data_IF_237339626387
#
_entry.id   IF_237339626387
#
_cell.length_a   1.000
_cell.length_b   1.000
_cell.length_c   1.000
_cell.angle_alpha   90.00
_cell.angle_beta   90.00
_cell.angle_gamma   90.00
#
_symmetry.space_group_name_H-M   'P 1'
#
loop_
_entity.id
_entity.type
_entity.pdbx_description
1 polymer ?
#
# COMPACT_ATOMS: atom_id res chain seq x y z
N UNK A 1 13.41 -11.58 10.18
CA UNK A 1 14.12 -12.96 10.00
C UNK A 1 15.50 -12.51 8.86
N UNK A 2 15.19 -11.11 7.70
CA UNK A 2 16.00 -11.04 6.77
C UNK A 2 17.42 -10.29 7.46
N UNK A 3 17.34 -9.64 8.86
CA UNK A 3 18.79 -8.90 9.74
C UNK A 3 19.56 -9.48 10.32
N UNK A 4 19.18 -10.96 10.76
CA UNK A 4 20.17 -11.76 11.76
C UNK A 4 20.78 -12.78 10.86
N UNK A 5 20.85 -12.76 9.78
CA UNK A 5 21.73 -13.77 8.93
C UNK A 5 22.82 -12.80 8.35
N UNK A 6 22.55 -11.47 7.79
CA UNK A 6 23.46 -10.68 6.99
C UNK A 6 24.82 -10.08 8.80
N UNK A 7 24.64 -10.18 9.56
CA UNK A 7 25.39 -9.92 10.88
C UNK A 7 26.74 -10.81 11.30
N UNK A 8 26.04 -11.80 10.99
CA UNK A 8 27.17 -13.30 11.39
C UNK A 8 28.17 -13.52 10.13
N UNK A 9 27.40 -13.49 8.47
CA UNK A 9 28.13 -13.80 7.61
C UNK A 9 28.84 -13.00 6.84
N UNK A 10 27.92 -12.03 6.62
CA UNK A 10 28.06 -10.89 5.52
C UNK A 10 28.11 -9.44 6.30
N UNK A 11 29.01 -8.80 7.23
CA UNK A 11 28.94 -7.89 8.24
C UNK A 11 29.12 -6.62 7.31
N UNK A 12 29.80 -6.97 6.21
CA UNK A 12 30.26 -5.39 5.60
C UNK A 12 28.97 -5.40 4.25
N UNK A 13 28.69 -6.17 3.76
CA UNK A 13 27.75 -6.08 3.01
C UNK A 13 26.50 -4.94 3.29
N UNK A 14 26.00 -4.14 1.95
CA UNK A 14 24.75 -2.67 2.21
C UNK A 14 23.54 -3.99 2.60
N UNK A 15 22.66 -3.29 3.09
CA UNK A 15 21.20 -3.48 3.20
C UNK A 15 20.49 -2.55 1.98
N UNK A 16 20.16 -3.38 0.89
CA UNK A 16 19.48 -2.21 -0.27
C UNK A 16 17.90 -2.88 -0.30
N UNK A 17 17.22 -1.98 0.00
CA UNK A 17 15.65 -2.11 -0.09
C UNK A 17 15.11 -2.13 -1.65
N UNK A 18 14.29 -2.60 -2.39
CA UNK A 18 14.14 -2.38 -3.40
C UNK A 18 12.53 -2.15 -3.31
N UNK A 19 11.89 -1.36 -4.40
CA UNK A 19 11.05 -1.01 -4.29
C UNK A 19 9.63 -1.90 -3.88
N UNK A 20 9.84 -3.03 -4.17
CA UNK A 20 9.42 -4.34 -4.32
C UNK A 20 9.19 -4.39 -2.56
N UNK A 21 9.90 -4.99 -2.11
CA UNK A 21 9.77 -4.99 -0.94
C UNK A 21 9.76 -3.91 0.03
N UNK A 22 9.17 -2.34 0.15
CA UNK A 22 8.49 -1.67 0.40
C UNK A 22 7.29 -1.13 0.52
N UNK A 23 6.80 -1.59 -1.03
CA UNK A 23 5.66 -1.76 -1.65
C UNK A 23 4.48 -3.18 -1.26
N UNK A 24 5.47 -3.92 -0.83
CA UNK A 24 5.15 -5.83 -0.13
C UNK A 24 5.06 -5.28 1.33
N UNK A 25 5.56 -4.42 1.73
CA UNK A 25 5.46 -4.13 3.42
C UNK A 25 4.23 -2.90 3.74
N UNK A 26 3.96 -2.23 2.46
CA UNK A 26 2.83 -0.93 2.61
C UNK A 26 1.78 -1.91 2.40
N UNK A 27 1.37 -2.76 1.50
CA UNK A 27 0.39 -3.35 1.13
C UNK A 27 -0.01 -4.42 2.41
N UNK A 28 0.60 -4.82 3.38
CA UNK A 28 0.12 -5.50 4.86
C UNK A 28 -0.56 -4.13 5.69
N UNK A 29 0.15 -2.82 5.55
CA UNK A 29 -0.63 -1.88 5.90
C UNK A 29 -1.88 -1.54 5.30
N UNK A 30 -2.37 -1.63 4.26
CA UNK A 30 -3.51 -1.60 4.07
C UNK A 30 -4.27 -2.80 4.17
N UNK A 31 -3.67 -3.88 4.08
CA UNK A 31 -4.85 -5.07 4.60
C UNK A 31 -5.12 -5.14 6.38
N UNK A 32 -4.05 -4.29 6.98
CA UNK A 32 -4.21 -4.07 8.13
C UNK A 32 -5.33 -3.32 8.48
N UNK A 33 -5.40 -1.94 7.90
CA UNK A 33 -6.27 -0.95 7.82
C UNK A 33 -8.00 -1.28 7.42
N UNK A 34 -7.50 -2.20 6.38
CA UNK A 34 -9.32 -2.97 5.74
C UNK A 34 -9.54 -3.49 6.81
N UNK A 35 -8.68 -4.55 7.74
CA UNK A 35 -9.21 -5.52 8.87
C UNK A 35 -9.76 -4.52 10.12
N UNK A 36 -9.16 -3.71 10.20
CA UNK A 36 -9.71 -2.85 11.38
C UNK A 36 -10.74 -1.90 10.77
N UNK A 37 -10.96 -1.38 9.88
CA UNK A 37 -12.38 -1.01 9.43
C UNK A 37 -13.50 -1.95 9.50
N UNK A 38 -13.47 -2.73 8.59
CA UNK A 38 -14.36 -4.20 8.58
C UNK A 38 -14.79 -4.71 10.00
N UNK A 39 -14.01 -4.43 11.00
CA UNK A 39 -14.27 -4.55 12.27
C UNK A 39 -15.32 -3.57 13.22
N UNK A 40 -15.28 -2.25 12.46
CA UNK A 40 -15.51 -0.92 13.14
C UNK A 40 -16.91 -0.67 12.05
N UNK A 41 -17.10 -1.24 11.31
CA UNK A 41 -18.17 -1.38 10.16
C UNK A 41 -19.78 -1.47 10.65
N UNK A 42 -20.46 -0.88 9.97
CA UNK A 42 -21.88 -1.53 10.61
C UNK A 42 -22.22 -2.32 9.89
N UNK A 43 -23.31 -3.61 9.58
CA UNK A 43 -23.36 -4.27 8.88
C UNK A 43 -23.50 -4.54 7.42
N UNK A 44 -23.81 -3.27 7.29
CA UNK A 44 -24.71 -2.70 5.97
C UNK A 44 -23.16 -2.40 4.51
N UNK A 45 -21.87 -1.80 5.58
CA UNK A 45 -20.66 -1.25 4.89
C UNK A 45 -19.74 -2.39 4.67
N UNK A 46 -20.04 -2.99 5.37
CA UNK A 46 -18.70 -4.35 5.82
C UNK A 46 -18.82 -4.99 5.13
N UNK A 47 -20.53 -5.30 4.15
CA UNK A 47 -20.55 -6.22 2.88
C UNK A 47 -19.76 -5.65 2.06
N UNK A 48 -19.07 -4.07 1.64
CA UNK A 48 -18.66 -3.14 0.56
C UNK A 48 -16.68 -3.85 1.10
N UNK A 49 -16.75 -3.54 2.23
CA UNK A 49 -15.11 -3.85 3.18
C UNK A 49 -14.78 -5.22 2.68
N UNK A 50 -15.68 -5.92 3.19
CA UNK A 50 -15.58 -7.72 2.47
C UNK A 50 -15.43 -7.84 1.20
N UNK A 51 -14.13 -9.06 1.03
CA UNK A 51 -13.77 -9.07 -0.11
C UNK A 51 -12.89 -8.30 -1.21
N UNK A 52 -12.98 -7.10 -0.52
CA UNK A 52 -12.40 -5.93 -1.08
C UNK A 52 -10.93 -5.75 -1.28
N UNK A 53 -9.90 -7.03 -0.59
CA UNK A 53 -8.91 -6.90 -0.54
C UNK A 53 -7.69 -6.91 -1.69
N UNK A 54 -8.31 -7.67 -2.67
CA UNK A 54 -7.68 -7.56 -4.42
C UNK A 54 -8.11 -6.49 -4.72
N UNK A 55 -9.04 -5.59 -4.83
CA UNK A 55 -9.43 -4.37 -5.39
C UNK A 55 -8.38 -3.20 -4.96
N UNK A 56 -8.02 -3.35 -3.79
CA UNK A 56 -6.83 -2.04 -2.84
C UNK A 56 -5.56 -2.48 -3.33
N UNK A 57 -5.23 -4.18 -3.44
CA UNK A 57 -3.78 -4.43 -4.24
C UNK A 57 -3.43 -4.40 -5.56
N UNK A 58 -4.38 -4.36 -5.85
CA UNK A 58 -4.07 -4.38 -7.52
C UNK A 58 -3.46 -2.94 -7.54
N UNK A 59 -2.87 -3.12 -9.18
CA UNK A 59 -2.71 -1.05 -9.51
C UNK A 59 -3.46 -0.75 -10.48
N UNK A 60 -3.71 0.34 -10.23
CA UNK A 60 -5.07 0.93 -11.21
C UNK A 60 -5.21 0.07 -12.87
N UNK A 61 -4.37 0.16 -13.22
CA UNK A 61 -4.03 -0.16 -14.96
C UNK A 61 -4.31 -1.64 -14.64
N UNK A 62 -3.98 -2.57 -13.70
CA UNK A 62 -4.51 -4.14 -13.83
C UNK A 62 -6.16 -4.26 -12.93
N UNK A 63 -7.18 -3.53 -12.86
CA UNK A 63 -8.46 -3.39 -12.70
C UNK A 63 -9.39 -4.04 -13.91
N UNK A 64 -10.18 -4.53 -13.66
CA UNK A 64 -11.15 -5.28 -14.76
C UNK A 64 -12.00 -4.12 -14.77
N UNK A 65 -13.08 -3.67 -16.25
CA UNK A 65 -14.13 -2.54 -16.14
C UNK A 65 -14.97 -2.95 -15.13
N UNK A 66 -15.62 -3.59 -14.69
CA UNK A 66 -16.15 -4.56 -13.60
C UNK A 66 -15.42 -3.93 -12.27
N UNK A 67 -14.07 -3.92 -11.78
CA UNK A 67 -13.76 -4.00 -10.42
C UNK A 67 -13.62 -2.21 -10.14
N UNK A 68 -13.72 -1.22 -11.27
CA UNK A 68 -13.97 -0.06 -11.38
C UNK A 68 -14.91 0.86 -10.34
N UNK A 69 -15.93 0.08 -10.89
CA UNK A 69 -17.69 1.39 -9.76
C UNK A 69 -17.63 0.80 -8.35
N UNK A 70 -17.21 -0.88 -8.23
CA UNK A 70 -16.68 -1.23 -6.51
C UNK A 70 -15.41 -0.67 -6.04
N UNK A 71 -14.68 -0.26 -6.39
CA UNK A 71 -13.36 0.21 -5.88
C UNK A 71 -13.64 1.91 -5.57
N UNK A 72 -14.49 2.34 -6.58
CA UNK A 72 -14.77 3.71 -6.72
C UNK A 72 -15.69 3.74 -5.14
N UNK A 73 -16.88 2.91 -5.30
CA UNK A 73 -17.86 2.89 -4.03
C UNK A 73 -17.09 2.51 -2.96
N UNK A 74 -16.15 1.47 -2.75
CA UNK A 74 -15.32 1.56 -1.68
C UNK A 74 -14.54 2.99 -0.61
N UNK A 75 -13.72 3.04 -1.40
CA UNK A 75 -12.88 4.73 -1.51
C UNK A 75 -13.97 6.18 -0.75
N UNK A 76 -15.13 5.86 -1.49
CA UNK A 76 -16.21 6.87 -0.82
C UNK A 76 -17.12 7.00 0.14
N UNK A 77 -17.30 5.54 0.88
CA UNK A 77 -17.37 5.14 1.67
C UNK A 77 -16.58 5.02 3.09
N UNK A 78 -15.07 4.91 2.94
CA UNK A 78 -14.05 4.18 3.71
C UNK A 78 -12.94 5.33 3.53
N UNK A 79 -13.06 6.03 4.33
CA UNK A 79 -11.99 7.93 4.37
C UNK A 79 -10.83 7.12 4.39
N UNK A 80 -10.44 6.37 5.77
CA UNK A 80 -9.29 5.52 5.84
C UNK A 80 -8.82 4.58 4.52
N UNK A 81 -9.32 3.91 4.30
CA UNK A 81 -8.67 2.82 3.07
C UNK A 81 -8.71 3.67 1.78
N UNK A 82 -9.29 5.17 1.98
CA UNK A 82 -9.35 6.09 0.92
C UNK A 82 -7.78 6.63 0.91
N UNK A 83 -7.46 7.17 1.87
CA UNK A 83 -6.45 7.56 2.49
C UNK A 83 -5.00 6.97 2.40
N UNK A 84 -4.96 5.28 2.76
CA UNK A 84 -4.11 4.25 2.58
C UNK A 84 -3.78 4.37 1.24
N UNK A 85 -5.02 4.07 0.33
CA UNK A 85 -5.22 3.73 -0.94
C UNK A 85 -4.42 4.96 -2.00
N UNK A 86 -4.80 5.96 -1.57
CA UNK A 86 -3.61 7.13 -2.47
C UNK A 86 -2.16 6.92 -2.22
N UNK A 87 -2.41 7.18 -0.75
CA UNK A 87 -0.87 7.08 -0.24
C UNK A 87 0.16 6.03 -0.67
N UNK A 88 -0.23 4.89 -0.87
CA UNK A 88 0.71 3.54 -2.06
C UNK A 88 0.88 3.94 -2.98
N UNK A 89 -0.34 5.00 -3.97
CA UNK A 89 0.30 5.86 -5.63
C UNK A 89 1.40 6.31 -5.39
N UNK A 90 1.35 7.53 -4.43
CA UNK A 90 2.15 8.24 -3.61
C UNK A 90 3.76 7.89 -3.73
N UNK A 91 3.73 7.11 -2.74
CA UNK A 91 5.15 5.82 -2.34
C UNK A 91 5.50 5.81 -3.74
N UNK A 92 5.03 5.18 -4.69
CA UNK A 92 5.51 4.75 -6.16
C UNK A 92 6.29 5.74 -7.28
N UNK A 93 5.31 7.19 -6.73
CA UNK A 93 5.68 8.04 -7.28
C UNK A 93 7.51 8.55 -6.99
N UNK A 94 7.30 8.55 -5.65
CA UNK A 94 8.39 9.15 -4.80
C UNK A 94 9.36 8.30 -5.08
N UNK A 95 9.28 6.56 -5.01
CA UNK A 95 10.41 5.62 -6.01
C UNK A 95 10.67 6.25 -7.29
N UNK A 96 9.99 6.63 -8.21
CA UNK A 96 10.55 6.53 -9.57
C UNK A 96 11.63 8.12 -9.90
N UNK A 97 11.69 8.77 -8.32
CA UNK A 97 12.52 10.09 -8.61
C UNK A 97 13.94 9.19 -8.40
N UNK A 98 14.74 9.84 -9.29
CA UNK A 98 15.90 9.52 -10.41
C UNK A 98 17.20 10.26 -9.04
N UNK A 99 16.64 11.06 -8.91
CA UNK A 99 17.91 12.51 -8.03
C UNK A 99 17.11 12.58 -6.68
N UNK A 100 18.19 12.41 -6.01
CA UNK A 100 18.13 12.93 -4.32
C UNK A 100 17.37 13.89 -3.92
N UNK A 101 17.90 15.05 -4.73
CA UNK A 101 16.89 16.16 -4.26
C UNK A 101 15.50 16.25 -4.80
N UNK A 102 15.08 15.51 -5.85
CA UNK A 102 14.05 15.32 -5.85
C UNK A 102 13.10 14.47 -5.36
N UNK A 103 13.92 13.32 -4.74
CA UNK A 103 13.52 12.56 -3.41
C UNK A 103 13.10 13.36 -2.20
N UNK A 104 13.62 14.08 -1.91
CA UNK A 104 14.06 15.06 -0.68
C UNK A 104 12.29 15.53 -0.80
N UNK A 105 11.79 16.45 -1.52
CA UNK A 105 11.40 17.50 -2.20
C UNK A 105 9.79 16.79 -1.63
N UNK A 106 10.12 15.54 -2.59
CA UNK A 106 9.01 14.69 -2.71
C UNK A 106 8.42 14.02 -1.38
N UNK A 107 9.17 13.83 -0.47
CA UNK A 107 9.12 13.20 1.06
C UNK A 107 8.39 14.39 2.21
N UNK A 108 8.62 15.64 1.76
CA UNK A 108 8.43 17.50 2.43
C UNK A 108 7.09 17.92 2.13
N UNK A 109 6.48 16.72 1.27
CA UNK A 109 5.33 17.71 0.96
C UNK A 109 4.38 17.06 1.59
#
# INVERSE_FOLDING_TARGET
>A
MFGLVKTVFCPQAAIVFDVFHIVAQYNKVIDGVRRAEARAAMETDKNVIKGSRWLLLKNPENLKEKEIPRLEKLLSINKNLSTVYILKDELKTIWQCNDRQQMSKALDM
#
